data_IF_335518261003
#
_entry.id   IF_335518261003
#
_cell.length_a   1.000
_cell.length_b   1.000
_cell.length_c   1.000
_cell.angle_alpha   90.00
_cell.angle_beta   90.00
_cell.angle_gamma   90.00
#
_symmetry.space_group_name_H-M   'P 1'
#
loop_
_entity.id
_entity.type
_entity.pdbx_description
1 polymer ?
#
# COMPACT_ATOMS: atom_id res chain seq x y z
N UNK A 1 -8.62 -0.54 -16.67
CA UNK A 1 -6.94 -0.82 -15.48
C UNK A 1 -6.29 0.33 -15.32
N UNK A 2 -6.33 -0.02 -14.06
CA UNK A 2 -5.40 1.27 -13.06
C UNK A 2 -4.21 0.83 -12.56
N UNK A 3 -2.88 1.22 -12.09
CA UNK A 3 -1.88 0.55 -11.26
C UNK A 3 -2.64 1.32 -9.78
N UNK A 4 -2.27 1.22 -9.08
CA UNK A 4 -1.93 1.27 -7.37
C UNK A 4 -0.62 0.47 -7.01
N UNK A 5 -0.13 1.81 -6.28
CA UNK A 5 1.06 1.75 -5.29
C UNK A 5 0.56 1.71 -3.65
N UNK A 6 0.70 0.76 -2.90
CA UNK A 6 0.46 0.55 -1.54
C UNK A 6 1.85 0.69 -0.88
N UNK A 7 2.11 2.04 0.29
CA UNK A 7 3.01 2.00 0.95
C UNK A 7 2.61 1.91 2.22
N UNK A 8 2.97 0.99 3.43
CA UNK A 8 2.06 0.58 4.29
C UNK A 8 3.45 0.16 5.41
N UNK A 9 3.15 -0.14 6.48
CA UNK A 9 3.86 0.04 7.32
C UNK A 9 4.00 -1.99 7.27
N UNK A 10 5.05 -2.32 7.66
CA UNK A 10 5.28 -4.30 7.88
C UNK A 10 4.49 -4.47 8.21
N UNK A 11 4.04 -4.10 9.48
CA UNK A 11 2.81 -4.63 10.62
C UNK A 11 1.61 -5.12 9.83
N UNK A 12 1.41 -4.05 8.74
CA UNK A 12 0.18 -4.34 7.82
C UNK A 12 0.25 -5.30 6.76
N UNK A 13 1.47 -6.44 6.67
CA UNK A 13 1.97 -6.73 5.43
C UNK A 13 0.40 -7.99 4.65
N UNK A 14 0.42 -8.46 6.54
CA UNK A 14 -0.81 -9.80 6.25
C UNK A 14 -2.20 -9.20 6.13
N UNK A 15 -2.48 -7.86 6.28
CA UNK A 15 -3.79 -7.23 6.35
C UNK A 15 -3.93 -6.83 5.12
N UNK A 16 -2.87 -6.45 4.19
CA UNK A 16 -3.00 -5.82 2.97
C UNK A 16 -3.06 -6.81 1.97
N UNK A 17 -2.13 -8.11 2.04
CA UNK A 17 -1.99 -9.30 0.86
C UNK A 17 -3.75 -9.85 1.42
N UNK A 18 -4.14 -10.33 2.47
CA UNK A 18 -5.60 -10.51 2.66
C UNK A 18 -6.25 -9.65 1.68
N UNK A 19 -6.52 -8.77 1.72
CA UNK A 19 -7.21 -7.76 1.01
C UNK A 19 -7.10 -7.34 -0.36
N UNK A 20 -6.08 -7.84 -1.21
CA UNK A 20 -5.68 -8.00 -2.29
C UNK A 20 -6.29 -9.20 -2.79
N UNK A 21 -6.25 -10.55 -1.77
CA UNK A 21 -6.96 -11.77 -2.31
C UNK A 21 -8.39 -11.85 -2.36
N UNK A 22 -8.84 -11.08 -1.40
CA UNK A 22 -10.07 -11.42 -1.41
C UNK A 22 -10.78 -10.52 -2.59
N UNK A 23 -10.37 -9.63 -3.02
CA UNK A 23 -10.47 -9.30 -4.26
C UNK A 23 -10.14 -9.65 -5.44
N UNK A 24 -9.31 -10.81 -5.49
CA UNK A 24 -8.93 -11.48 -6.74
C UNK A 24 -7.15 -10.45 -7.31
N UNK A 25 -6.97 -9.75 -6.51
CA UNK A 25 -6.35 -9.27 -6.85
C UNK A 25 -4.62 -9.97 -6.39
N UNK A 26 -4.67 -10.88 -7.85
CA UNK A 26 -3.46 -11.82 -7.06
C UNK A 26 -1.77 -11.39 -7.98
N UNK A 27 -1.53 -10.52 -9.14
CA UNK A 27 -0.62 -10.37 -9.61
C UNK A 27 -0.10 -8.78 -9.03
N UNK A 28 1.03 -9.18 -8.03
CA UNK A 28 1.19 -7.50 -7.41
C UNK A 28 2.64 -8.16 -7.39
N UNK A 29 3.45 -6.97 -7.07
CA UNK A 29 5.18 -7.14 -6.81
C UNK A 29 5.06 -6.21 -5.49
N UNK A 30 5.74 -7.17 -4.38
CA UNK A 30 6.23 -6.43 -3.43
C UNK A 30 7.65 -6.33 -3.06
N UNK A 31 7.60 -5.15 -1.99
CA UNK A 31 8.85 -4.39 -1.80
C UNK A 31 8.85 -4.55 -0.62
N UNK A 32 10.03 -5.58 0.21
CA UNK A 32 9.76 -5.63 1.58
C UNK A 32 10.33 -4.68 2.25
N UNK A 33 10.81 -3.79 1.48
CA UNK A 33 11.79 -2.36 2.36
C UNK A 33 12.08 -1.17 1.56
N UNK A 34 10.90 -0.06 2.11
CA UNK A 34 10.94 1.35 1.67
C UNK A 34 11.62 1.84 2.44
N UNK A 35 12.27 3.12 2.07
CA UNK A 35 13.04 4.50 2.62
C UNK A 35 12.25 5.97 1.93
N UNK A 36 12.14 6.43 2.57
CA UNK A 36 11.43 7.68 2.73
C UNK A 36 10.54 8.55 3.06
N UNK A 37 9.52 9.66 3.02
CA UNK A 37 9.11 10.15 4.02
C UNK A 37 7.73 10.32 3.64
N UNK A 38 7.28 10.31 4.80
CA UNK A 38 5.22 9.82 4.79
C UNK A 38 4.85 11.13 4.48
N UNK A 39 5.51 12.04 4.70
CA UNK A 39 4.88 13.77 4.75
C UNK A 39 5.86 14.66 4.55
N UNK A 40 5.99 15.89 4.20
CA UNK A 40 6.72 17.31 4.39
C UNK A 40 6.86 17.05 5.30
N UNK A 41 6.25 16.89 6.86
CA UNK A 41 7.51 17.24 8.05
C UNK A 41 7.73 16.26 8.82
N UNK A 42 6.87 15.02 8.03
CA UNK A 42 7.61 13.67 8.70
C UNK A 42 8.98 13.28 8.72
N UNK A 43 9.35 12.48 9.98
CA UNK A 43 10.54 11.89 9.90
C UNK A 43 10.38 10.76 8.58
N UNK A 44 11.66 10.70 8.23
CA UNK A 44 12.22 9.56 6.87
C UNK A 44 11.85 8.23 7.69
N UNK A 45 12.01 7.56 6.58
CA UNK A 45 11.39 6.27 6.84
C UNK A 45 12.75 5.71 6.13
N UNK A 46 14.02 5.67 7.06
CA UNK A 46 14.93 4.82 6.60
C UNK A 46 15.26 3.50 7.36
N UNK A 47 14.54 2.94 7.84
CA UNK A 47 14.52 1.77 8.59
C UNK A 47 15.07 1.61 9.73
N UNK A 48 14.87 3.22 10.58
CA UNK A 48 15.17 4.11 11.93
C UNK A 48 13.95 3.93 12.73
N UNK A 49 14.75 3.72 13.59
CA UNK A 49 13.67 3.80 15.44
C UNK A 49 12.27 4.84 15.12
N UNK A 50 12.46 6.01 14.29
CA UNK A 50 11.65 7.12 13.98
C UNK A 50 10.44 7.18 13.56
N UNK A 51 10.11 5.22 13.70
CA UNK A 51 8.95 4.35 13.07
C UNK A 51 9.36 3.23 13.75
N UNK A 52 8.21 2.64 14.95
CA UNK A 52 8.25 1.61 15.42
C UNK A 52 8.84 0.53 14.25
N UNK A 53 8.05 0.62 13.07
CA UNK A 53 8.70 -0.38 11.77
C UNK A 53 9.12 0.13 10.52
N UNK A 54 9.46 -0.94 9.76
CA UNK A 54 9.92 -0.20 8.94
C UNK A 54 8.62 -0.49 7.35
N UNK A 55 8.28 0.72 6.26
CA UNK A 55 7.82 0.49 5.50
C UNK A 55 8.11 -0.92 4.62
N UNK A 56 6.83 -1.26 3.96
CA UNK A 56 6.22 -2.05 2.39
C UNK A 56 6.51 -1.46 1.55
N UNK A 57 5.96 -1.88 0.39
CA UNK A 57 5.58 -1.03 -1.01
C UNK A 57 4.58 -2.67 -1.67
N UNK A 58 3.74 -2.35 -2.20
CA UNK A 58 3.10 -3.44 -3.33
C UNK A 58 2.95 -2.31 -4.28
N UNK A 59 3.24 -2.50 -5.75
CA UNK A 59 2.50 -2.86 -6.96
C UNK A 59 1.70 -3.49 -7.49
N UNK A 60 0.71 -2.90 -8.18
CA UNK A 60 -0.40 -3.77 -8.40
C UNK A 60 -1.35 -3.13 -9.53
N UNK A 61 -1.74 -4.35 -10.69
CA UNK A 61 -2.67 -3.53 -11.56
C UNK A 61 -3.82 -4.20 -11.57
N UNK A 62 -4.89 -3.21 -11.64
CA UNK A 62 -6.35 -4.05 -11.27
C UNK A 62 -7.18 -3.07 -12.35
N UNK A 63 -8.73 -3.98 -12.60
CA UNK A 63 -9.68 -3.25 -13.36
C UNK A 63 -10.30 -2.08 -12.19
N UNK A 64 -10.64 -1.59 -13.15
CA UNK A 64 -11.48 0.08 -13.39
C UNK A 64 -12.37 -0.43 -11.55
N UNK A 65 -12.97 -1.39 -11.83
CA UNK A 65 -14.46 -1.91 -11.32
C UNK A 65 -13.99 -2.26 -9.77
N UNK A 66 -12.59 -2.48 -10.14
CA UNK A 66 -12.03 -3.28 -8.66
C UNK A 66 -11.78 -2.24 -7.52
N UNK A 67 -11.24 -0.39 -8.28
CA UNK A 67 -10.53 0.28 -7.55
C UNK A 67 -11.18 0.99 -5.99
N UNK A 68 -12.38 1.19 -6.37
CA UNK A 68 -13.01 1.44 -5.09
C UNK A 68 -13.05 1.07 -4.22
N UNK A 69 -13.81 -0.68 -4.28
CA UNK A 69 -13.62 -1.62 -3.06
C UNK A 69 -12.20 -1.62 -2.41
N UNK A 70 -11.02 -1.93 -3.63
CA UNK A 70 -9.64 -2.09 -2.72
C UNK A 70 -9.44 -0.60 -1.74
N UNK A 71 -9.38 0.58 -2.43
CA UNK A 71 -9.08 1.17 -1.58
C UNK A 71 -9.92 1.65 -0.28
N UNK A 72 -11.42 0.97 -0.40
CA UNK A 72 -12.16 0.87 1.20
C UNK A 72 -11.50 0.09 1.99
N UNK A 73 -10.97 -1.44 1.53
CA UNK A 73 -10.65 -2.64 2.78
C UNK A 73 -9.26 -1.73 2.93
N UNK A 74 -8.42 -0.52 2.30
CA UNK A 74 -7.23 -0.45 2.67
C UNK A 74 -7.44 0.41 3.76
N UNK A 75 -8.17 1.94 3.35
CA UNK A 75 -8.69 2.73 3.92
C UNK A 75 -9.22 2.37 5.76
N UNK A 76 -9.96 0.52 5.75
CA UNK A 76 -10.52 0.40 7.05
C UNK A 76 -8.56 -0.31 7.53
N UNK A 77 -8.02 -1.04 7.16
CA UNK A 77 -7.15 -1.13 7.34
C UNK A 77 -6.08 0.21 8.67
N UNK A 78 -5.85 1.22 7.88
CA UNK A 78 -5.42 2.24 7.93
C UNK A 78 -5.98 2.84 9.45
N UNK A 79 -7.47 2.90 8.89
CA UNK A 79 -8.45 3.14 10.09
C UNK A 79 -7.97 3.08 11.71
N UNK A 80 -7.71 1.54 11.60
CA UNK A 80 -7.93 0.15 12.82
C UNK A 80 -6.42 0.72 13.15
N UNK A 81 -5.56 1.33 12.84
CA UNK A 81 -3.81 1.61 13.39
C UNK A 81 -3.82 2.60 13.30
N UNK A 82 -3.67 3.82 14.54
CA UNK A 82 -3.76 4.84 13.78
C UNK A 82 -2.07 5.41 13.97
N UNK A 83 -1.24 4.65 14.73
CA UNK A 83 0.67 4.75 14.42
C UNK A 83 0.77 4.27 13.54
N UNK A 84 0.40 3.53 12.52
CA UNK A 84 0.53 2.87 11.78
C UNK A 84 0.43 3.44 10.25
N UNK A 85 1.32 3.57 9.34
CA UNK A 85 1.05 4.08 8.06
C UNK A 85 0.60 3.33 6.89
N UNK A 86 -0.05 4.04 5.92
CA UNK A 86 -0.95 3.37 4.97
C UNK A 86 -1.00 4.38 4.17
N UNK A 87 -0.53 4.51 2.73
CA UNK A 87 -0.91 4.84 1.96
C UNK A 87 -1.17 4.36 0.16
N UNK A 88 -2.47 5.05 -0.47
CA UNK A 88 -2.52 3.97 -1.81
C UNK A 88 -3.20 5.29 -2.90
N UNK A 89 -1.72 5.14 -4.04
CA UNK A 89 -1.76 5.74 -5.17
C UNK A 89 -2.51 5.09 -6.31
N UNK A 90 -3.42 5.74 -6.79
CA UNK A 90 -4.14 5.21 -7.94
C UNK A 90 -3.63 6.02 -9.27
N UNK A 91 -3.55 5.57 -10.46
CA UNK A 91 -3.13 5.99 -11.54
C UNK A 91 -3.52 5.38 -13.15
N UNK A 92 -4.32 6.04 -14.22
CA UNK A 92 -4.15 5.27 -15.16
C UNK A 92 -2.97 4.81 -16.02
N UNK A 93 -3.22 3.08 -16.56
CA UNK A 93 -2.84 2.55 -17.27
C UNK A 93 -2.78 2.66 -18.76
N UNK A 94 -1.94 3.63 -19.40
CA UNK A 94 -2.18 3.92 -20.57
C UNK A 94 -1.92 2.61 -22.24
N UNK A 95 -0.63 1.86 -21.67
CA UNK A 95 -0.35 0.95 -22.32
C UNK A 95 0.21 -0.41 -21.73
N UNK A 96 0.08 -1.65 -21.77
CA UNK A 96 1.10 -2.67 -21.08
C UNK A 96 1.03 -3.34 -22.64
N UNK A 97 1.86 -4.05 -22.23
CA UNK A 97 2.15 -5.69 -23.07
C UNK A 97 1.95 -7.18 -22.65
#
# INVERSE_FOLDING_TARGET
MKGIFIAFDQAHKDAVISALDKLNCRGFSFIEQLQGRGSKTGDPHYGTHAWASMNSGIITMVEDNIVDKLLEALKNIDENAEMLGLRAFVWNIEQCY
#
